data_IF_968756806164
#
_entry.id   IF_968756806164
#
_cell.length_a   1.000
_cell.length_b   1.000
_cell.length_c   1.000
_cell.angle_alpha   90.00
_cell.angle_beta   90.00
_cell.angle_gamma   90.00
#
_symmetry.space_group_name_H-M   'P 1'
#
loop_
_entity.id
_entity.type
_entity.pdbx_description
1 polymer ?
#
# COMPACT_ATOMS: atom_id res chain seq x y z
N UNK A 1 15.31 13.11 28.59
CA UNK A 1 15.44 13.50 27.22
C UNK A 1 16.86 13.25 26.87
N UNK A 2 16.95 12.26 25.71
CA UNK A 2 18.36 12.18 24.88
C UNK A 2 18.81 13.37 24.24
N UNK A 3 19.34 14.20 24.85
CA UNK A 3 20.35 15.47 24.60
C UNK A 3 21.56 15.36 23.91
N UNK A 4 22.06 15.55 22.92
CA UNK A 4 23.23 15.67 22.43
C UNK A 4 24.32 16.88 22.87
N UNK A 5 25.26 16.76 23.40
CA UNK A 5 26.20 18.27 23.78
C UNK A 5 26.10 19.03 22.60
N UNK A 6 26.51 20.08 22.67
CA UNK A 6 26.30 21.38 21.94
C UNK A 6 26.81 20.98 20.71
N UNK A 7 26.36 21.32 19.48
CA UNK A 7 27.32 21.18 18.22
C UNK A 7 27.63 19.83 17.61
N UNK A 8 27.13 18.36 18.26
CA UNK A 8 27.12 17.42 17.96
C UNK A 8 25.52 17.07 17.26
N UNK A 9 24.62 18.00 17.26
CA UNK A 9 23.44 17.93 16.56
C UNK A 9 23.53 18.54 14.90
N UNK A 10 24.46 19.23 15.03
CA UNK A 10 24.98 19.84 13.50
C UNK A 10 25.73 18.85 12.93
N UNK A 11 26.58 18.01 13.36
CA UNK A 11 27.52 17.20 12.97
C UNK A 11 26.73 16.01 12.67
N UNK A 12 25.40 15.65 13.41
CA UNK A 12 24.53 14.50 13.18
C UNK A 12 23.64 14.47 12.03
N UNK A 13 23.10 16.32 12.03
CA UNK A 13 22.38 16.42 10.94
C UNK A 13 23.02 16.25 9.53
N UNK A 14 24.65 16.55 9.51
CA UNK A 14 25.09 16.64 8.10
C UNK A 14 25.53 15.15 7.73
N UNK A 15 25.80 14.42 8.96
CA UNK A 15 25.83 13.07 8.60
C UNK A 15 24.56 12.17 8.04
N UNK A 16 23.63 12.30 8.54
CA UNK A 16 22.04 12.21 7.96
C UNK A 16 21.82 12.27 7.02
N UNK A 17 21.93 14.04 6.52
CA UNK A 17 21.69 14.53 5.17
C UNK A 17 23.21 13.51 3.88
N UNK A 18 24.41 13.51 4.34
CA UNK A 18 25.44 12.50 3.97
C UNK A 18 24.73 11.48 2.93
N UNK A 19 24.39 10.21 4.31
CA UNK A 19 23.85 9.37 3.78
C UNK A 19 22.49 9.09 2.67
N UNK A 20 21.50 9.91 3.08
CA UNK A 20 20.31 10.15 2.50
C UNK A 20 20.75 10.72 1.03
N UNK A 21 21.51 11.70 0.55
CA UNK A 21 21.81 12.16 -0.60
C UNK A 21 22.93 11.01 -1.10
N UNK A 22 23.59 10.01 -0.67
CA UNK A 22 24.08 8.87 -1.36
C UNK A 22 23.02 7.51 -1.11
N UNK A 23 22.13 7.51 -0.71
CA UNK A 23 20.70 6.67 -0.78
C UNK A 23 19.62 7.19 -2.24
N UNK A 24 19.87 8.92 -2.17
CA UNK A 24 19.20 8.94 -3.63
C UNK A 24 19.86 8.92 -4.95
N UNK A 25 21.30 8.94 -4.70
CA UNK A 25 22.17 8.62 -5.98
C UNK A 25 22.00 6.99 -6.13
N UNK A 26 22.12 6.20 -5.15
CA UNK A 26 21.88 4.64 -5.21
C UNK A 26 20.91 4.37 -6.20
N UNK A 27 19.93 5.21 -5.81
CA UNK A 27 18.37 4.82 -6.14
C UNK A 27 18.04 5.21 -7.58
N UNK A 28 18.84 6.59 -8.09
CA UNK A 28 19.36 7.03 -9.88
C UNK A 28 19.94 6.04 -10.66
N UNK A 29 21.22 5.64 -10.15
CA UNK A 29 21.64 4.69 -10.21
C UNK A 29 20.71 3.06 -10.23
N UNK A 30 20.19 2.71 -9.60
CA UNK A 30 19.75 1.36 -10.18
C UNK A 30 18.44 1.87 -11.38
N UNK A 31 17.70 3.00 -11.09
CA UNK A 31 17.32 2.98 -11.82
C UNK A 31 17.22 3.12 -13.63
N UNK A 32 18.88 3.40 -13.26
CA UNK A 32 19.27 3.57 -15.00
C UNK A 32 19.91 2.17 -15.31
N UNK A 33 20.38 1.73 -14.45
CA UNK A 33 21.00 0.45 -15.05
C UNK A 33 20.41 -0.87 -14.88
N UNK A 34 19.13 -0.85 -14.07
CA UNK A 34 18.20 -2.10 -14.04
C UNK A 34 17.79 -2.53 -15.19
N UNK A 35 17.73 -3.51 -15.75
CA UNK A 35 17.55 -4.26 -16.70
C UNK A 35 18.76 -4.16 -18.06
N UNK A 36 19.83 -3.41 -18.18
CA UNK A 36 20.73 -3.38 -18.79
C UNK A 36 21.51 -4.83 -18.65
N UNK A 37 21.68 -5.37 -17.60
CA UNK A 37 22.93 -6.16 -17.07
C UNK A 37 22.25 -7.76 -16.71
N UNK A 38 20.87 -7.78 -16.37
CA UNK A 38 19.94 -8.60 -15.86
C UNK A 38 19.09 -8.94 -17.18
N UNK A 39 19.31 -10.94 -17.45
CA UNK A 39 18.15 -11.16 -18.32
C UNK A 39 17.16 -11.78 -17.33
N UNK A 40 16.55 -11.39 -16.68
CA UNK A 40 15.45 -12.15 -15.40
C UNK A 40 14.93 -10.70 -15.98
N UNK A 41 13.73 -11.04 -16.69
CA UNK A 41 12.21 -9.84 -16.93
C UNK A 41 11.78 -9.96 -15.32
N UNK A 42 11.90 -11.15 -14.36
CA UNK A 42 10.92 -10.91 -12.79
C UNK A 42 11.81 -9.73 -12.23
N UNK A 43 13.35 -10.03 -12.40
CA UNK A 43 14.30 -9.84 -11.07
C UNK A 43 14.09 -8.12 -11.19
N UNK A 44 14.19 -7.60 -12.48
CA UNK A 44 14.18 -6.80 -13.49
C UNK A 44 12.89 -5.63 -12.89
N UNK A 45 12.08 -6.43 -13.34
CA UNK A 45 10.23 -5.46 -13.19
C UNK A 45 10.17 -4.98 -11.57
N UNK A 46 10.37 -6.26 -10.67
CA UNK A 46 10.29 -6.33 -9.22
C UNK A 46 11.30 -5.51 -8.49
N UNK A 47 12.72 -5.41 -8.94
CA UNK A 47 14.03 -3.94 -8.78
C UNK A 47 13.72 -3.08 -9.15
N UNK A 48 12.60 -2.99 -10.56
CA UNK A 48 12.45 -1.24 -10.36
C UNK A 48 10.99 -0.87 -9.95
N UNK A 49 10.28 -1.66 -9.23
CA UNK A 49 8.85 -1.52 -8.59
C UNK A 49 9.25 -1.26 -7.55
N UNK A 50 9.80 -1.84 -6.93
CA UNK A 50 10.90 -1.59 -5.40
C UNK A 50 11.56 -0.57 -5.44
N UNK A 51 12.28 -0.12 -5.94
CA UNK A 51 12.87 0.90 -5.91
C UNK A 51 11.99 2.17 -6.18
N UNK A 52 11.08 2.38 -7.15
CA UNK A 52 9.95 3.28 -7.39
C UNK A 52 9.14 3.23 -5.67
N UNK A 53 8.54 2.37 -4.97
CA UNK A 53 8.06 2.09 -4.12
C UNK A 53 9.07 3.33 -2.65
N UNK A 54 10.04 2.63 -2.65
CA UNK A 54 11.46 2.78 -1.66
C UNK A 54 10.95 4.62 -1.96
N UNK A 55 11.40 5.34 -3.02
CA UNK A 55 11.88 6.50 -3.30
C UNK A 55 10.55 7.30 -2.68
N UNK A 56 9.20 6.85 -3.12
CA UNK A 56 7.66 7.32 -2.54
C UNK A 56 8.24 7.75 -0.98
N UNK A 57 8.23 6.38 -0.36
CA UNK A 57 8.56 6.22 1.02
C UNK A 57 9.80 7.18 1.42
N UNK A 58 10.64 7.11 1.09
CA UNK A 58 11.62 8.11 1.66
C UNK A 58 11.64 9.80 1.48
N UNK A 59 10.81 10.14 0.46
CA UNK A 59 10.38 11.12 0.25
C UNK A 59 9.20 11.83 0.90
N UNK A 60 8.52 11.25 1.37
CA UNK A 60 7.61 11.19 2.64
C UNK A 60 8.39 11.30 3.79
N UNK A 61 9.32 10.22 3.76
CA UNK A 61 9.46 10.44 5.62
C UNK A 61 10.29 11.46 5.40
N UNK A 62 11.47 12.09 4.69
CA UNK A 62 12.36 13.11 4.64
C UNK A 62 11.73 14.59 4.04
N UNK A 63 10.57 14.61 3.63
CA UNK A 63 10.43 16.58 3.22
C UNK A 63 9.15 16.54 3.82
N UNK A 64 8.05 15.62 4.61
CA UNK A 64 6.50 15.67 4.42
C UNK A 64 6.73 14.70 6.08
N UNK A 65 6.69 14.99 7.21
CA UNK A 65 6.19 14.38 8.40
C UNK A 65 5.42 14.84 8.63
N UNK A 66 4.11 15.15 7.87
CA UNK A 66 2.49 15.78 8.17
C UNK A 66 2.16 15.28 8.90
N UNK A 67 2.46 13.85 9.77
CA UNK A 67 1.62 13.03 10.54
C UNK A 67 2.30 12.27 11.11
N UNK A 68 2.53 11.77 12.74
CA UNK A 68 2.57 10.85 13.50
C UNK A 68 2.68 9.50 12.82
N UNK A 69 1.35 9.16 12.14
CA UNK A 69 0.85 8.21 12.09
C UNK A 69 1.14 7.72 10.27
N UNK A 70 1.48 8.79 9.19
CA UNK A 70 1.97 8.72 8.17
C UNK A 70 3.60 8.22 8.41
N UNK A 71 4.27 9.06 9.39
CA UNK A 71 5.46 9.02 9.67
C UNK A 71 6.00 7.17 10.02
N UNK A 72 5.09 6.62 10.62
CA UNK A 72 5.47 5.11 11.49
C UNK A 72 4.99 4.37 10.21
N UNK A 73 3.68 4.60 9.47
CA UNK A 73 3.63 3.68 8.63
C UNK A 73 4.58 3.37 7.68
N UNK A 74 5.24 4.13 7.24
CA UNK A 74 6.30 4.40 6.10
C UNK A 74 7.02 3.90 6.60
N UNK A 75 7.75 3.85 8.11
CA UNK A 75 8.89 2.95 8.76
C UNK A 75 8.45 1.51 8.23
N UNK A 76 7.75 1.50 8.96
CA UNK A 76 7.24 0.01 8.56
C UNK A 76 6.96 -1.01 7.54
N UNK A 77 6.44 -0.39 6.62
CA UNK A 77 6.73 -0.09 5.07
C UNK A 77 7.71 -0.51 4.40
N UNK A 78 8.82 0.51 5.08
CA UNK A 78 9.97 0.43 4.68
C UNK A 78 10.57 -0.89 5.01
N UNK A 79 10.90 -1.18 6.56
CA UNK A 79 11.21 -2.28 7.15
C UNK A 79 10.56 -3.30 6.28
N UNK A 80 9.63 -4.00 5.87
CA UNK A 80 8.86 -5.23 5.33
C UNK A 80 9.34 -5.30 4.21
N UNK A 81 9.36 -3.90 3.46
CA UNK A 81 10.06 -3.91 2.05
C UNK A 81 11.70 -4.68 2.27
N UNK A 82 12.54 -4.10 3.56
CA UNK A 82 13.65 -4.63 3.63
C UNK A 82 14.00 -5.92 3.92
N UNK A 83 12.70 -7.01 4.74
CA UNK A 83 12.60 -7.97 4.74
C UNK A 83 12.77 -9.14 3.73
N UNK A 84 11.24 -7.60 2.63
CA UNK A 84 11.00 -8.74 1.32
C UNK A 84 12.55 -8.71 0.34
N UNK A 85 13.36 -8.00 0.11
CA UNK A 85 14.59 -7.51 -0.84
C UNK A 85 15.37 -8.50 -0.40
N UNK A 86 15.74 -8.35 1.26
CA UNK A 86 16.65 -9.61 1.60
C UNK A 86 16.02 -11.09 1.31
N UNK A 87 15.01 -11.50 1.40
CA UNK A 87 13.94 -12.59 0.87
C UNK A 87 14.58 -13.26 -0.26
N UNK A 88 14.53 -11.77 -1.58
CA UNK A 88 15.05 -11.88 -2.97
C UNK A 88 16.28 -11.94 -2.90
N UNK A 89 17.06 -12.29 -2.12
CA UNK A 89 18.61 -11.87 -2.30
C UNK A 89 19.35 -14.09 -1.81
N UNK A 90 18.35 -13.79 -0.41
CA UNK A 90 18.31 -15.40 0.07
C UNK A 90 18.02 -16.75 -0.15
N UNK A 91 16.91 -16.49 -1.50
CA UNK A 91 15.49 -17.27 -1.67
C UNK A 91 15.58 -17.01 -3.22
N UNK A 92 16.48 -17.60 -4.18
CA UNK A 92 16.27 -17.26 -5.50
C UNK A 92 14.69 -17.75 -6.20
N UNK A 93 13.51 -18.56 -5.49
CA UNK A 93 12.88 -19.09 -5.65
C UNK A 93 11.30 -17.68 -5.24
N UNK A 94 12.16 -16.92 -4.28
CA UNK A 94 11.24 -16.11 -3.36
C UNK A 94 10.95 -15.39 -4.66
N UNK A 95 11.49 -14.50 -5.86
CA UNK A 95 10.63 -13.76 -6.84
C UNK A 95 9.63 -14.20 -7.32
N UNK A 96 8.88 -15.07 -7.11
CA UNK A 96 8.06 -16.24 -7.92
C UNK A 96 6.60 -15.91 -6.65
N UNK A 97 7.15 -16.00 -5.44
CA UNK A 97 6.54 -16.03 -4.32
C UNK A 97 5.52 -14.64 -4.29
N UNK A 98 6.79 -13.47 -4.64
CA UNK A 98 6.77 -12.06 -4.47
C UNK A 98 5.05 -12.09 -5.37
N UNK A 99 6.20 -12.62 -6.82
CA UNK A 99 4.82 -11.62 -8.05
C UNK A 99 3.67 -12.59 -7.89
N UNK A 100 3.03 -13.55 -7.21
CA UNK A 100 1.92 -14.15 -6.67
C UNK A 100 1.19 -13.12 -5.75
N UNK A 101 2.54 -13.01 -5.12
CA UNK A 101 1.64 -12.07 -3.71
C UNK A 101 1.19 -10.69 -4.08
N UNK A 102 1.63 -10.00 -5.33
CA UNK A 102 1.07 -9.09 -5.30
C UNK A 102 0.17 -9.26 -6.66
N UNK A 103 -0.23 -10.19 -7.08
CA UNK A 103 -1.48 -10.48 -7.85
C UNK A 103 -2.70 -10.84 -6.99
N UNK A 104 -2.24 -11.51 -6.23
CA UNK A 104 -3.02 -11.92 -4.69
C UNK A 104 -3.68 -10.31 -3.82
N UNK A 105 -2.84 -10.13 -3.85
CA UNK A 105 -2.96 -8.43 -2.86
C UNK A 105 -4.28 -7.54 -3.60
N UNK A 106 -3.68 -7.51 -4.88
CA UNK A 106 -4.51 -6.07 -5.56
C UNK A 106 -6.14 -6.77 -6.12
N UNK A 107 -6.22 -8.09 -6.07
CA UNK A 107 -7.59 -8.22 -6.17
C UNK A 107 -8.17 -8.77 -5.04
N UNK A 108 -7.67 -8.93 -3.36
CA UNK A 108 -7.88 -9.09 -2.47
C UNK A 108 -8.70 -7.63 -1.92
N UNK A 109 -7.37 -6.78 -2.48
CA UNK A 109 -8.03 -5.07 -2.14
C UNK A 109 -9.16 -4.37 -2.92
N UNK A 110 -9.55 -5.39 -3.91
CA UNK A 110 -10.42 -5.11 -5.33
C UNK A 110 -12.22 -5.69 -4.34
N UNK A 111 -11.45 -6.57 -4.04
CA UNK A 111 -12.80 -7.23 -3.55
C UNK A 111 -13.90 -6.49 -2.20
N UNK A 112 -12.22 -6.26 -1.34
CA UNK A 112 -12.79 -4.97 0.05
C UNK A 112 -13.44 -4.04 -0.34
N UNK A 113 -13.10 -3.25 -1.28
CA UNK A 113 -13.59 -1.82 -2.29
C UNK A 113 -14.72 -2.32 -2.70
N UNK A 114 -15.28 -3.81 -3.43
CA UNK A 114 -16.44 -3.84 -3.94
C UNK A 114 -17.40 -4.16 -3.07
N UNK A 115 -17.35 -5.14 -1.65
CA UNK A 115 -17.79 -5.06 -1.00
C UNK A 115 -18.38 -4.28 0.00
N UNK A 116 -16.95 -2.92 -0.12
CA UNK A 116 -18.10 -1.67 0.81
C UNK A 116 -18.82 -0.96 -0.56
N UNK A 117 -18.57 -1.08 -1.53
CA UNK A 117 -19.58 0.05 -2.15
C UNK A 117 -20.81 -0.54 -2.07
N UNK A 118 -21.20 -2.08 -2.21
CA UNK A 118 -22.42 -3.00 -2.20
C UNK A 118 -22.67 -2.55 -1.16
N UNK A 119 -22.56 -2.38 0.13
CA UNK A 119 -23.09 -1.85 1.24
C UNK A 119 -23.75 -0.19 1.19
N UNK A 120 -23.08 0.69 0.16
CA UNK A 120 -23.55 1.98 0.07
C UNK A 120 -24.72 1.92 -0.88
N UNK A 121 -24.57 1.15 -1.98
CA UNK A 121 -25.85 0.65 -2.88
C UNK A 121 -27.17 0.27 -2.09
N UNK A 122 -26.77 -0.66 -0.92
CA UNK A 122 -27.86 -1.13 -0.21
C UNK A 122 -28.34 -0.14 1.00
N UNK A 123 -27.83 0.66 1.39
CA UNK A 123 -28.46 1.92 1.74
C UNK A 123 -29.46 2.88 0.96
N UNK A 124 -28.52 3.49 0.14
CA UNK A 124 -29.33 4.15 -1.00
C UNK A 124 -30.48 3.40 -1.67
N UNK A 125 -30.60 2.20 -2.02
CA UNK A 125 -32.03 0.89 -1.78
C UNK A 125 -32.83 1.78 -0.99
N UNK A 126 -32.91 1.09 0.33
CA UNK A 126 -33.41 1.88 1.22
C UNK A 126 -33.77 3.29 1.57
N UNK A 127 -32.97 4.22 1.67
CA UNK A 127 -33.47 5.87 1.27
C UNK A 127 -34.42 5.61 -0.35
N UNK A 128 -34.12 5.12 -1.26
CA UNK A 128 -34.87 5.38 -2.26
C UNK A 128 -36.43 4.72 -2.39
N UNK A 129 -36.43 3.41 -1.20
CA UNK A 129 -37.92 2.48 -0.96
C UNK A 129 -38.11 3.99 -0.07
N UNK A 130 -38.20 4.85 0.80
CA UNK A 130 -38.41 5.62 1.63
C UNK A 130 -38.66 6.78 1.13
N UNK A 131 -38.14 7.23 0.26
CA UNK A 131 -38.89 8.15 -1.00
C UNK A 131 -39.98 7.91 -2.15
N UNK A 132 -39.15 7.14 -2.69
CA UNK A 132 -40.59 6.89 -3.20
C UNK A 132 -42.34 6.25 -2.24
N UNK A 133 -42.18 6.13 -1.28
CA UNK A 133 -43.34 6.13 -0.42
C UNK A 133 -43.87 7.46 0.43
N UNK A 134 -42.96 8.32 -0.08
CA UNK A 134 -43.02 9.65 0.71
C UNK A 134 -43.74 10.34 -0.43
N UNK A 135 -43.82 10.24 -1.72
CA UNK A 135 -44.07 10.19 -3.09
C UNK A 135 -45.99 9.75 -3.58
N UNK A 136 -45.55 8.49 -2.38
CA UNK A 136 -47.36 7.59 -2.60
C UNK A 136 -48.90 8.20 -1.80
N UNK A 137 -49.17 8.30 -3.12
CA UNK A 137 -51.09 8.68 -2.93
C UNK A 137 -51.14 10.46 -3.08
N UNK A 138 -50.76 11.03 -4.99
CA UNK A 138 -50.94 11.93 -5.44
C UNK A 138 -52.56 12.51 -5.41
N UNK A 139 -53.39 12.94 -4.36
CA UNK A 139 -54.79 13.03 -4.35
C UNK A 139 -55.15 14.13 -3.63
N UNK A 140 -54.37 14.92 -2.90
CA UNK A 140 -54.66 16.33 -2.40
C UNK A 140 -53.14 17.12 -1.88
N UNK A 141 -52.38 17.42 -3.23
CA UNK A 141 -51.07 18.70 -2.25
C UNK A 141 -51.99 20.19 -1.78
N UNK A 142 -51.99 20.58 -0.62
CA UNK A 142 -51.71 21.42 -0.27
C UNK A 142 -50.45 22.24 0.04
N UNK A 143 -49.86 23.04 0.42
CA UNK A 143 -48.75 23.72 0.43
C UNK A 143 -48.09 23.38 1.79
N UNK A 144 -48.81 22.91 3.07
CA UNK A 144 -48.47 22.15 4.42
C UNK A 144 -47.65 20.72 4.03
N UNK A 145 -48.80 20.12 3.08
CA UNK A 145 -48.39 18.92 2.93
C UNK A 145 -47.02 18.82 1.92
N UNK A 146 -46.61 19.35 1.04
CA UNK A 146 -45.71 19.55 0.45
C UNK A 146 -44.64 19.90 1.50
N UNK A 147 -44.95 20.42 2.32
CA UNK A 147 -43.46 21.31 2.88
C UNK A 147 -42.81 20.12 4.20
N UNK A 148 -43.59 19.50 4.59
CA UNK A 148 -43.71 18.44 5.46
C UNK A 148 -42.59 17.27 4.75
N UNK A 149 -43.44 17.12 3.36
CA UNK A 149 -42.74 15.50 2.42
C UNK A 149 -41.41 16.11 2.18
N UNK A 150 -41.17 17.33 1.98
CA UNK A 150 -39.62 17.97 1.74
C UNK A 150 -38.90 17.93 2.69
N UNK A 151 -39.53 17.78 4.01
CA UNK A 151 -38.63 18.42 5.40
C UNK A 151 -38.48 16.82 6.05
N UNK A 152 -39.11 15.73 5.39
CA UNK A 152 -39.09 14.16 5.43
C UNK A 152 -38.10 13.84 4.75
N UNK A 153 -37.64 14.00 3.45
CA UNK A 153 -37.05 13.57 2.42
C UNK A 153 -35.31 14.19 3.04
N UNK A 154 -35.21 15.22 3.82
CA UNK A 154 -34.21 16.03 4.17
C UNK A 154 -33.69 15.34 5.17
N UNK A 155 -34.60 15.07 6.30
CA UNK A 155 -34.27 13.81 6.93
C UNK A 155 -33.79 12.89 6.84
N UNK A 156 -34.05 11.93 5.74
CA UNK A 156 -33.23 10.82 4.92
C UNK A 156 -31.87 11.11 4.82
N UNK A 157 -31.54 12.24 4.05
CA UNK A 157 -30.45 12.06 3.61
C UNK A 157 -29.37 12.69 5.00
N UNK A 158 -30.18 13.93 5.92
CA UNK A 158 -29.75 13.84 7.12
C UNK A 158 -29.04 12.68 8.03
N UNK A 159 -29.61 11.76 7.95
CA UNK A 159 -29.15 10.38 8.12
C UNK A 159 -28.02 9.69 7.75
N UNK A 160 -28.41 9.79 6.10
CA UNK A 160 -26.58 9.33 5.31
C UNK A 160 -26.02 10.02 5.37
N UNK A 161 -25.52 11.44 5.94
CA UNK A 161 -24.80 12.08 6.31
C UNK A 161 -23.89 11.82 7.61
N UNK A 162 -24.75 11.12 8.85
CA UNK A 162 -23.85 10.36 10.06
C UNK A 162 -23.08 9.26 9.32
N UNK A 163 -23.36 8.99 8.05
CA UNK A 163 -22.55 7.14 7.44
C UNK A 163 -22.04 7.63 6.26
N UNK A 164 -21.88 9.18 5.97
CA UNK A 164 -21.22 9.49 4.61
C UNK A 164 -19.89 8.19 4.38
N UNK A 165 -19.86 8.69 3.19
CA UNK A 165 -18.70 7.77 2.37
C UNK A 165 -18.28 8.18 0.97
N UNK A 166 -17.17 8.14 0.57
CA UNK A 166 -16.57 8.17 -0.82
C UNK A 166 -17.87 8.28 -1.99
N UNK A 167 -18.93 6.95 -1.47
CA UNK A 167 -19.82 6.44 -2.54
C UNK A 167 -21.19 7.04 -1.74
N UNK A 168 -21.25 7.85 -1.35
CA UNK A 168 -22.15 8.57 -0.60
C UNK A 168 -22.33 10.13 -0.76
N UNK A 169 -21.02 10.78 -0.95
CA UNK A 169 -20.66 12.35 -0.33
C UNK A 169 -21.62 12.95 -1.54
N UNK A 170 -22.72 12.30 -2.38
CA UNK A 170 -23.21 13.56 -3.47
C UNK A 170 -24.45 13.02 -3.82
N UNK A 171 -24.94 11.91 -2.65
CA UNK A 171 -26.36 11.67 -2.62
C UNK A 171 -27.72 12.34 -2.42
N UNK A 172 -27.34 13.39 -1.24
CA UNK A 172 -28.37 14.59 -1.14
C UNK A 172 -28.32 15.61 -2.91
N UNK A 173 -27.58 15.76 -2.85
CA UNK A 173 -27.75 16.38 -4.29
C UNK A 173 -28.53 15.55 -5.58
N UNK A 174 -28.07 14.39 -5.78
CA UNK A 174 -28.34 13.90 -6.58
C UNK A 174 -30.14 12.70 -6.80
N UNK A 175 -30.08 12.89 -5.36
CA UNK A 175 -31.03 11.64 -5.23
C UNK A 175 -30.98 10.16 -5.51
N UNK A 176 -31.36 9.49 -4.42
CA UNK A 176 -30.77 7.77 -3.98
C UNK A 176 -30.91 7.32 -5.45
N UNK A 177 -31.64 7.19 -6.46
CA UNK A 177 -31.97 6.82 -7.74
C UNK A 177 -31.01 7.06 -8.76
N UNK A 178 -31.18 8.26 -8.99
CA UNK A 178 -29.60 8.63 -9.60
C UNK A 178 -28.62 8.36 -9.30
N UNK A 179 -27.90 8.35 -7.70
CA UNK A 179 -26.58 8.26 -7.82
C UNK A 179 -26.36 6.94 -7.45
N UNK A 180 -27.32 5.72 -7.29
CA UNK A 180 -27.15 4.35 -7.68
C UNK A 180 -25.90 4.13 -8.86
N UNK A 181 -26.58 4.95 -10.19
CA UNK A 181 -26.14 4.91 -11.48
C UNK A 181 -24.44 4.99 -11.25
N UNK A 182 -24.11 6.24 -10.45
CA UNK A 182 -22.64 6.43 -10.45
C UNK A 182 -21.95 5.15 -9.96
N UNK A 183 -22.39 4.24 -8.51
CA UNK A 183 -21.61 3.58 -7.88
C UNK A 183 -21.85 2.50 -8.69
N UNK A 184 -22.80 1.66 -9.37
CA UNK A 184 -22.81 0.96 -10.93
C UNK A 184 -21.86 0.79 -11.52
N UNK A 185 -21.68 2.04 -11.73
CA UNK A 185 -20.73 1.90 -12.98
C UNK A 185 -19.14 2.07 -12.35
N UNK A 186 -19.22 2.66 -11.25
CA UNK A 186 -17.72 2.30 -10.02
C UNK A 186 -17.54 0.74 -10.51
N UNK A 187 -18.46 0.45 -9.86
CA UNK A 187 -18.43 -1.39 -9.48
C UNK A 187 -17.71 -2.14 -11.45
N UNK A 188 -18.75 -1.49 -12.16
CA UNK A 188 -18.69 -2.18 -13.22
C UNK A 188 -17.09 -2.18 -14.16
N UNK A 189 -16.42 -0.82 -13.53
CA UNK A 189 -15.26 -0.71 -14.18
C UNK A 189 -13.96 -1.18 -13.21
N UNK A 190 -14.32 -1.64 -11.94
CA UNK A 190 -13.70 -2.01 -11.14
C UNK A 190 -13.39 -3.23 -11.42
N UNK A 191 -14.79 -3.91 -11.69
CA UNK A 191 -14.86 -5.33 -12.09
C UNK A 191 -14.13 -5.49 -13.44
N UNK A 192 -14.38 -4.93 -14.37
CA UNK A 192 -12.90 -5.29 -15.72
C UNK A 192 -12.09 -4.96 -15.18
N UNK A 193 -11.27 -4.04 -14.63
CA UNK A 193 -9.91 -3.87 -13.79
C UNK A 193 -9.99 -5.51 -12.98
N UNK A 194 -10.56 -5.87 -12.13
CA UNK A 194 -10.44 -7.10 -11.36
C UNK A 194 -10.40 -8.74 -12.81
N UNK A 195 -11.00 -8.13 -14.03
CA UNK A 195 -10.70 -9.51 -14.78
C UNK A 195 -9.23 -9.54 -15.49
N UNK A 196 -9.20 -7.67 -15.73
CA UNK A 196 -7.82 -7.70 -16.33
C UNK A 196 -6.34 -8.38 -15.59
N UNK A 197 -6.76 -8.25 -14.09
CA UNK A 197 -5.69 -8.71 -13.16
C UNK A 197 -5.87 -10.24 -13.20
N UNK A 198 -6.69 -10.56 -12.98
CA UNK A 198 -6.96 -12.10 -13.11
C UNK A 198 -6.79 -12.83 -14.49
N UNK A 199 -6.82 -12.05 -15.79
CA UNK A 199 -6.48 -12.67 -17.39
C UNK A 199 -4.70 -12.85 -17.01
N UNK A 200 -4.37 -11.58 -16.36
CA UNK A 200 -2.62 -11.32 -16.91
C UNK A 200 -2.17 -12.21 -15.65
N UNK A 201 -2.67 -12.61 -14.79
CA UNK A 201 -2.17 -13.58 -13.65
C UNK A 201 -2.25 -15.72 -14.30
N UNK A 202 -3.53 -15.59 -15.11
CA UNK A 202 -3.68 -16.68 -15.88
C UNK A 202 -3.17 -17.22 -16.68
N UNK A 203 -2.26 -15.80 -17.57
CA UNK A 203 -1.36 -16.32 -18.66
C UNK A 203 0.51 -16.49 -17.81
N UNK A 204 0.22 -15.43 -16.48
CA UNK A 204 1.51 -16.08 -15.70
C UNK A 204 1.54 -17.06 -15.12
N UNK A 205 0.99 -17.91 -14.84
CA UNK A 205 0.30 -19.02 -14.33
C UNK A 205 0.75 -20.21 -15.50
N UNK A 206 -0.15 -20.54 -16.71
CA UNK A 206 0.60 -20.86 -17.82
C UNK A 206 2.24 -20.78 -18.54
N UNK A 207 2.68 -19.50 -18.49
CA UNK A 207 4.24 -19.64 -18.60
C UNK A 207 5.13 -20.10 -17.46
N UNK A 208 4.70 -19.84 -16.37
CA UNK A 208 5.34 -20.81 -15.25
C UNK A 208 5.50 -22.24 -15.64
N UNK A 209 4.65 -23.03 -15.72
CA UNK A 209 4.35 -24.26 -16.30
C UNK A 209 5.18 -25.01 -17.54
N UNK A 210 5.44 -23.73 -17.96
CA UNK A 210 6.78 -24.15 -19.26
C UNK A 210 7.98 -23.41 -18.84
N UNK A 211 8.20 -22.82 -17.76
CA UNK A 211 9.43 -22.33 -17.40
C UNK A 211 10.09 -22.81 -16.78
N UNK A 212 11.59 -23.03 -17.49
CA UNK A 212 12.94 -24.14 -16.90
C UNK A 212 12.46 -23.89 -15.52
N UNK A 213 13.22 -22.55 -14.93
CA UNK A 213 13.97 -21.87 -14.17
C UNK A 213 12.93 -22.67 -12.78
N UNK A 214 11.68 -21.96 -13.21
CA UNK A 214 10.82 -22.01 -11.96
C UNK A 214 10.26 -23.50 -11.99
N UNK A 215 10.51 -24.41 -12.69
CA UNK A 215 9.94 -25.88 -12.67
C UNK A 215 11.47 -26.44 -11.93
N UNK A 216 12.51 -25.93 -11.67
CA UNK A 216 13.46 -26.42 -11.33
C UNK A 216 13.17 -26.28 -9.15
N UNK A 217 12.69 -25.20 -8.75
CA UNK A 217 12.37 -24.95 -7.44
C UNK A 217 11.10 -25.18 -7.40
N UNK A 218 9.71 -25.47 -7.90
CA UNK A 218 8.91 -26.13 -7.80
C UNK A 218 8.04 -27.15 -8.57
N UNK A 219 6.96 -28.06 -8.27
CA UNK A 219 6.86 -29.37 -9.04
C UNK A 219 5.28 -28.77 -8.78
N UNK A 220 4.81 -28.47 -10.41
CA UNK A 220 3.75 -27.67 -10.59
C UNK A 220 2.90 -28.73 -10.87
N UNK A 221 3.30 -29.92 -11.25
CA UNK A 221 2.75 -30.89 -12.04
C UNK A 221 1.91 -30.98 -13.37
N UNK A 222 2.63 -29.77 -14.12
CA UNK A 222 1.32 -28.87 -15.38
C UNK A 222 0.05 -28.36 -15.05
N UNK A 223 -0.22 -28.27 -13.89
CA UNK A 223 -2.03 -27.78 -13.12
C UNK A 223 -1.37 -26.79 -12.93
N UNK A 224 -2.63 -25.70 -13.74
CA UNK A 224 -2.40 -23.96 -13.05
C UNK A 224 -2.74 -23.55 -11.26
N UNK A 225 -4.24 -24.63 -10.92
CA UNK A 225 -4.27 -24.87 -9.82
C UNK A 225 -3.21 -25.41 -8.85
N UNK A 226 -2.29 -25.83 -8.92
CA UNK A 226 -0.92 -25.98 -7.71
C UNK A 226 -0.13 -24.67 -8.04
N UNK A 227 -0.37 -23.80 -8.82
CA UNK A 227 0.87 -22.90 -8.98
C UNK A 227 0.71 -22.07 -8.33
N UNK A 228 -0.77 -21.76 -7.87
CA UNK A 228 -0.74 -20.81 -6.54
C UNK A 228 -0.60 -21.33 -5.51
N UNK A 229 -0.69 -22.84 -5.16
CA UNK A 229 -0.43 -23.65 -3.94
C UNK A 229 1.22 -23.46 -3.44
N UNK A 230 1.55 -23.63 -4.54
CA UNK A 230 3.12 -23.51 -4.59
C UNK A 230 4.01 -22.54 -4.28
N UNK A 231 3.28 -21.46 -4.78
CA UNK A 231 3.93 -20.22 -4.69
C UNK A 231 3.65 -19.04 -3.37
N UNK A 232 2.14 -19.91 -2.71
CA UNK A 232 1.86 -19.10 -1.42
C UNK A 232 3.10 -19.30 -0.36
N UNK A 233 3.67 -18.09 -0.03
CA UNK A 233 4.04 -18.23 1.28
C UNK A 233 3.48 -18.29 2.68
N UNK A 234 3.51 -18.94 3.20
CA UNK A 234 2.42 -19.35 4.38
C UNK A 234 3.45 -18.40 5.57
N UNK A 235 4.56 -18.41 6.01
CA UNK A 235 5.14 -17.44 6.96
C UNK A 235 4.70 -16.24 7.25
N UNK A 236 4.46 -16.10 8.40
CA UNK A 236 4.19 -14.66 8.84
C UNK A 236 5.13 -13.59 8.41
N UNK A 237 5.36 -12.28 9.04
CA UNK A 237 6.64 -11.15 8.96
C UNK A 237 7.21 -11.67 10.18
N UNK A 238 6.84 -11.93 10.78
CA UNK A 238 8.11 -12.69 11.88
C UNK A 238 8.62 -13.73 11.55
N UNK A 239 8.08 -14.71 11.38
CA UNK A 239 8.88 -15.96 10.74
C UNK A 239 9.87 -15.28 9.71
N UNK A 240 9.64 -14.36 8.78
CA UNK A 240 10.40 -13.98 7.69
C UNK A 240 11.17 -13.01 8.08
N UNK A 241 11.61 -12.02 9.42
CA UNK A 241 12.25 -11.66 9.58
C UNK A 241 13.37 -12.16 10.32
N UNK A 242 13.16 -13.16 11.14
CA UNK A 242 13.70 -14.51 11.71
C UNK A 242 15.13 -14.71 10.64
N UNK A 243 13.89 -15.53 9.55
CA UNK A 243 14.61 -16.15 8.11
C UNK A 243 16.05 -14.76 7.89
N UNK A 244 16.10 -13.99 7.75
CA UNK A 244 16.86 -13.06 6.63
C UNK A 244 17.67 -11.93 8.48
N UNK A 245 17.46 -12.60 9.37
CA UNK A 245 18.41 -12.08 10.83
C UNK A 245 18.08 -10.52 11.01
N UNK A 246 16.35 -10.22 11.53
CA UNK A 246 15.74 -9.09 11.46
C UNK A 246 15.14 -9.12 12.35
N UNK A 247 14.91 -10.27 13.29
CA UNK A 247 14.25 -10.68 14.59
C UNK A 247 13.96 -9.36 15.41
N UNK A 248 15.05 -8.81 15.85
CA UNK A 248 15.45 -8.12 17.10
C UNK A 248 14.50 -6.73 16.81
N UNK A 249 15.08 -5.95 15.20
CA UNK A 249 14.44 -5.49 14.56
C UNK A 249 13.30 -5.19 14.63
N UNK A 250 12.29 -6.24 13.73
CA UNK A 250 11.16 -6.86 14.20
C UNK A 250 10.06 -6.55 15.16
N UNK A 251 10.74 -7.23 16.27
CA UNK A 251 10.20 -6.74 17.61
C UNK A 251 9.87 -5.35 18.13
N UNK A 252 10.83 -4.84 17.51
CA UNK A 252 10.85 -3.25 17.88
C UNK A 252 9.77 -2.19 17.31
N UNK A 253 10.30 -2.83 15.88
CA UNK A 253 9.32 -1.73 14.52
C UNK A 253 8.08 -2.29 15.12
N UNK A 254 7.82 -3.21 15.44
CA UNK A 254 6.45 -3.55 15.49
C UNK A 254 5.59 -3.47 16.96
N UNK A 255 6.36 -3.28 17.93
CA UNK A 255 6.20 -3.03 18.96
C UNK A 255 5.71 -1.45 19.20
N UNK A 256 7.23 -0.70 18.51
CA UNK A 256 7.13 0.79 18.94
C UNK A 256 5.74 1.43 17.67
N UNK A 257 5.72 0.87 16.77
CA UNK A 257 4.65 1.47 15.68
C UNK A 257 3.14 1.04 15.99
N UNK A 258 3.06 -0.62 16.63
CA UNK A 258 1.93 -0.61 16.86
C UNK A 258 1.09 0.32 18.04
N UNK A 259 1.90 0.92 18.81
CA UNK A 259 1.65 1.65 20.09
C UNK A 259 1.01 2.58 19.82
N UNK A 260 1.59 3.90 18.43
CA UNK A 260 1.42 4.87 17.69
C UNK A 260 0.73 4.50 16.92
N UNK A 261 -0.11 3.54 16.14
CA UNK A 261 -1.23 3.61 15.03
C UNK A 261 -2.52 2.70 15.25
N UNK A 262 -2.19 1.84 16.61
CA UNK A 262 -3.59 1.77 17.36
C UNK A 262 -4.16 1.95 18.13
N UNK A 263 -5.35 2.13 18.57
CA UNK A 263 -5.90 2.64 19.82
C UNK A 263 -5.59 1.66 20.50
N UNK A 264 -4.67 2.32 21.35
CA UNK A 264 -4.16 1.37 22.65
C UNK A 264 -4.66 1.92 23.79
N UNK A 265 -5.07 1.08 24.98
CA UNK A 265 -5.66 2.17 25.68
C UNK A 265 -4.94 3.08 26.68
N UNK A 266 -3.46 3.30 26.62
CA UNK A 266 -2.88 4.01 26.80
C UNK A 266 -2.59 5.47 26.00
N UNK A 267 -2.90 5.10 24.73
CA UNK A 267 -3.11 6.15 23.58
C UNK A 267 -4.50 7.17 23.73
N UNK A 268 -5.23 6.96 24.80
CA UNK A 268 -6.59 7.66 25.13
C UNK A 268 -5.98 8.54 26.01
N UNK A 269 -5.05 8.16 26.90
CA UNK A 269 -4.63 9.53 28.02
C UNK A 269 -2.99 10.08 27.71
N UNK A 270 -2.49 9.51 26.77
CA UNK A 270 -1.16 9.99 25.90
C UNK A 270 -1.38 10.06 24.25
N UNK A 271 -1.03 11.32 24.22
CA UNK A 271 -0.87 12.10 22.73
C UNK A 271 -0.50 11.02 22.11
N UNK A 272 -0.29 10.63 21.04
CA UNK A 272 0.43 9.88 19.91
C UNK A 272 1.27 10.46 18.96
N UNK A 273 1.69 12.19 19.63
CA UNK A 273 2.40 12.58 18.84
C UNK A 273 4.40 12.35 19.05
N UNK A 274 5.07 12.07 18.14
CA UNK A 274 6.51 11.65 18.47
C UNK A 274 7.16 13.28 18.92
N UNK A 275 7.92 13.76 19.52
CA UNK A 275 9.18 13.95 20.42
C UNK A 275 9.99 13.81 18.99
N UNK A 276 11.31 15.06 19.13
CA UNK A 276 12.21 15.45 17.91
C UNK A 276 13.17 14.45 18.47
N UNK A 277 13.51 13.69 19.40
CA UNK A 277 14.36 12.91 19.29
C UNK A 277 14.22 11.22 18.84
N UNK A 278 12.59 11.05 18.88
CA UNK A 278 11.66 10.16 18.57
C UNK A 278 11.46 10.04 16.99
N UNK A 279 11.90 11.38 16.20
CA UNK A 279 11.42 11.69 14.95
C UNK A 279 12.70 11.53 14.21
N UNK A 280 13.82 12.02 14.88
CA UNK A 280 15.11 11.90 14.35
C UNK A 280 15.83 10.27 15.12
N UNK A 281 15.28 9.50 15.95
CA UNK A 281 15.50 8.02 16.04
C UNK A 281 14.45 7.10 14.32
N UNK A 282 13.48 7.62 14.10
CA UNK A 282 12.83 7.20 12.73
C UNK A 282 13.60 7.43 11.56
N UNK A 283 13.96 9.02 11.37
CA UNK A 283 14.99 9.15 10.74
C UNK A 283 16.08 8.57 10.39
N UNK A 284 16.74 8.12 11.52
CA UNK A 284 18.04 7.23 11.79
C UNK A 284 17.56 5.97 10.93
N UNK A 285 16.79 5.16 11.54
CA UNK A 285 16.15 4.07 11.29
C UNK A 285 16.02 3.92 9.85
N UNK A 286 14.64 5.13 9.37
CA UNK A 286 14.94 4.37 8.06
C UNK A 286 15.82 4.96 7.08
N UNK A 287 16.69 5.50 7.52
CA UNK A 287 17.92 6.03 5.99
C UNK A 287 19.06 4.45 6.05
N UNK A 288 18.76 3.68 7.49
CA UNK A 288 19.50 2.48 7.57
C UNK A 288 18.57 1.62 6.67
N UNK A 289 17.74 1.41 6.97
CA UNK A 289 16.88 0.52 6.26
C UNK A 289 16.76 0.49 4.74
N UNK A 290 16.75 1.86 4.32
CA UNK A 290 16.74 2.40 2.96
C UNK A 290 18.24 1.67 2.33
N UNK A 291 19.39 2.04 2.99
CA UNK A 291 20.68 1.47 2.49
C UNK A 291 20.66 0.29 2.28
N UNK A 292 19.86 -0.04 3.51
CA UNK A 292 20.15 -2.14 3.45
C UNK A 292 19.40 -2.52 2.39
N UNK A 293 18.17 -1.84 2.23
CA UNK A 293 16.95 -2.44 1.01
C UNK A 293 18.37 -1.65 -0.76
N UNK A 294 18.31 -1.15 -0.56
CA UNK A 294 19.29 -0.86 -1.96
C UNK A 294 20.52 -1.48 -2.48
N UNK A 295 21.07 -1.86 -1.34
CA UNK A 295 22.17 -2.68 -1.21
C UNK A 295 21.99 -4.51 -1.55
N UNK A 296 20.88 -5.03 -1.28
CA UNK A 296 20.51 -6.41 -1.29
C UNK A 296 19.50 -5.94 -2.47
N UNK A 297 19.03 -4.79 -3.07
CA UNK A 297 18.62 -4.74 -4.63
C UNK A 297 19.40 -4.38 -5.45
N UNK A 298 20.98 -4.21 -5.60
CA UNK A 298 22.03 -4.49 -6.19
C UNK A 298 22.44 -5.87 -6.71
N UNK A 299 22.50 -6.68 -5.18
CA UNK A 299 22.77 -8.01 -5.67
C UNK A 299 21.33 -8.84 -6.01
N UNK A 300 20.19 -8.76 -6.23
CA UNK A 300 19.27 -9.26 -6.57
C UNK A 300 19.00 -9.01 -8.08
N UNK A 301 18.66 -7.56 -8.43
CA UNK A 301 18.89 -7.18 -9.64
C UNK A 301 20.58 -7.07 -10.85
N UNK A 302 21.29 -7.99 -10.00
CA UNK A 302 22.88 -8.25 -10.76
C UNK A 302 23.07 -6.67 -10.87
N UNK A 303 22.99 -5.54 -10.42
CA UNK A 303 23.74 -3.90 -10.99
C UNK A 303 24.79 -3.82 -10.61
N UNK A 304 25.66 -3.45 -11.48
CA UNK A 304 27.14 -3.66 -11.03
C UNK A 304 27.57 -2.48 -10.84
N UNK A 305 28.34 -1.91 -9.66
CA UNK A 305 29.10 -0.67 -8.76
C UNK A 305 29.92 -0.28 -10.18
N UNK A 306 28.57 0.52 -10.99
CA UNK A 306 29.45 1.39 -12.39
C UNK A 306 29.41 3.20 -11.52
N UNK A 307 29.87 3.87 -11.64
CA UNK A 307 29.32 5.34 -12.09
C UNK A 307 29.04 5.96 -12.88
N UNK A 308 27.53 6.39 -13.20
CA UNK A 308 26.48 6.98 -14.09
C UNK A 308 26.87 8.42 -14.18
N UNK A 309 27.18 8.77 -15.27
CA UNK A 309 27.54 10.23 -15.42
C UNK A 309 26.17 10.59 -16.20
N UNK A 310 25.44 11.73 -15.97
CA UNK A 310 24.76 12.20 -16.83
C UNK A 310 24.96 13.24 -17.31
N UNK A 311 25.02 13.66 -18.59
CA UNK A 311 25.87 14.58 -19.31
C UNK A 311 24.20 15.34 -20.11
N UNK A 312 23.75 16.86 -19.35
CA UNK A 312 22.72 17.36 -19.88
C UNK A 312 22.90 18.25 -20.61
N UNK A 313 22.49 17.95 -22.14
CA UNK A 313 23.12 18.81 -22.84
C UNK A 313 22.15 20.21 -22.98
N UNK A 314 22.95 21.39 -22.97
CA UNK A 314 22.68 22.67 -22.91
C UNK A 314 22.06 22.93 -24.15
#
# INVERSE_FOLDING_TARGET
MFSYSEGLDKYLSYRRKKIMSKNAKEIERIEILSGKFCSDIIATELTLSIVSSVKRCINEIYERPKSTITFISNLRFLFETCITVRLLVAEESYKYKLRYSIYQQQINKSKSLTEYAQKDLSRLDSIQKEEESLYGNENEIDDDSFQNKVSEIDKLYDSLDEEISIFLDMAEFNGAGYHKTHIHSFLKSHQKREDEIRNEWDEIKKSLLKNEEANRFFDFKGQTSRVEKELKDNRNWKDKAAFVGLEEIYKFIYDYSSSLIHSMSYSILIPNQLELPEINMVIGLSTRITSDILKNLCIFGKIPNMLVLRIDDE
#
